data_IF_086828600129
#
_entry.id   IF_086828600129
#
_cell.length_a   1.000
_cell.length_b   1.000
_cell.length_c   1.000
_cell.angle_alpha   90.00
_cell.angle_beta   90.00
_cell.angle_gamma   90.00
#
_symmetry.space_group_name_H-M   'P 1'
#
loop_
_entity.id
_entity.type
_entity.pdbx_description
1 polymer ?
#
# COMPACT_ATOMS: atom_id res chain seq x y z
N UNK A 1 -7.66 24.28 -20.59
CA UNK A 1 -7.38 22.58 -20.71
C UNK A 1 -5.81 22.88 -20.34
N UNK A 2 -5.61 22.25 -18.66
CA UNK A 2 -4.11 21.96 -18.77
C UNK A 2 -4.26 20.60 -18.13
N UNK A 3 -3.21 19.68 -19.32
CA UNK A 3 -2.55 18.14 -18.41
C UNK A 3 -1.44 18.96 -17.56
N UNK A 4 -2.36 18.90 -16.12
CA UNK A 4 -1.37 18.50 -14.88
C UNK A 4 -0.59 17.42 -14.78
N UNK A 5 0.43 17.22 -16.11
CA UNK A 5 1.54 15.92 -15.96
C UNK A 5 1.72 15.86 -14.47
N UNK A 6 2.19 14.49 -14.18
CA UNK A 6 2.58 14.26 -12.91
C UNK A 6 4.12 14.67 -13.01
N UNK A 7 4.39 15.94 -12.83
CA UNK A 7 5.95 16.85 -12.31
C UNK A 7 6.35 15.68 -11.41
N UNK A 8 7.61 15.34 -11.77
CA UNK A 8 8.75 14.89 -11.10
C UNK A 8 8.86 15.27 -9.56
N UNK A 9 7.95 14.43 -8.49
CA UNK A 9 8.15 15.09 -7.23
C UNK A 9 9.61 14.68 -6.93
N UNK A 10 10.29 15.78 -6.29
CA UNK A 10 11.69 15.63 -5.61
C UNK A 10 11.67 15.28 -4.02
N UNK A 11 10.98 14.03 -3.38
CA UNK A 11 10.71 13.44 -2.37
C UNK A 11 12.24 13.13 -1.46
N UNK A 12 12.37 13.75 -0.36
CA UNK A 12 13.41 13.47 0.68
C UNK A 12 12.47 12.82 1.96
N UNK A 13 12.44 11.45 1.63
CA UNK A 13 12.16 10.78 3.03
C UNK A 13 12.96 9.73 3.57
N UNK A 14 14.01 10.26 4.42
CA UNK A 14 15.26 9.96 5.02
C UNK A 14 15.45 9.43 6.15
N UNK A 15 15.58 7.88 6.08
CA UNK A 15 15.82 6.71 7.02
C UNK A 15 17.17 5.85 6.50
N UNK A 16 18.16 5.64 7.83
CA UNK A 16 19.02 4.79 7.55
C UNK A 16 19.00 3.72 8.27
N UNK A 17 19.50 2.10 7.32
CA UNK A 17 20.60 1.60 7.41
C UNK A 17 20.40 0.13 6.70
N UNK A 18 21.70 0.00 5.82
CA UNK A 18 21.58 -0.79 4.75
C UNK A 18 21.81 -2.55 5.53
N UNK A 19 21.29 -3.38 4.67
CA UNK A 19 21.75 -4.75 4.80
C UNK A 19 21.50 -5.13 3.74
N UNK A 20 23.07 -5.72 2.59
CA UNK A 20 22.77 -5.95 1.20
C UNK A 20 21.93 -7.19 1.00
N UNK A 21 21.70 -8.21 1.55
CA UNK A 21 20.77 -9.43 1.50
C UNK A 21 19.29 -8.84 1.00
N UNK A 22 18.92 -7.62 1.68
CA UNK A 22 17.38 -7.35 2.01
C UNK A 22 17.14 -6.64 0.63
N UNK A 23 18.31 -5.87 0.05
CA UNK A 23 18.67 -5.58 -1.29
C UNK A 23 18.33 -6.49 -2.51
N UNK A 24 18.43 -7.39 -2.37
CA UNK A 24 18.70 -8.19 -3.60
C UNK A 24 17.25 -9.19 -3.70
N UNK A 25 16.50 -9.56 -2.58
CA UNK A 25 15.32 -10.05 -2.39
C UNK A 25 14.12 -8.84 -2.61
N UNK A 26 14.57 -7.85 -2.36
CA UNK A 26 13.84 -7.23 -3.19
C UNK A 26 13.76 -6.27 -4.71
N UNK A 27 14.67 -6.46 -5.18
CA UNK A 27 15.07 -6.28 -6.33
C UNK A 27 14.42 -7.28 -7.73
N UNK A 28 14.51 -8.95 -6.67
CA UNK A 28 14.24 -10.15 -7.13
C UNK A 28 12.21 -9.69 -7.61
N UNK A 29 11.71 -8.89 -6.17
CA UNK A 29 10.17 -8.82 -5.96
C UNK A 29 9.92 -7.78 -7.09
N UNK A 30 10.23 -6.92 -7.17
CA UNK A 30 10.23 -5.98 -7.91
C UNK A 30 10.27 -6.19 -9.62
N UNK A 31 11.66 -7.21 -9.69
CA UNK A 31 11.19 -7.90 -11.15
C UNK A 31 10.11 -8.89 -11.50
N UNK A 32 9.69 -9.22 -10.55
CA UNK A 32 8.99 -10.40 -10.68
C UNK A 32 7.62 -9.81 -10.90
N UNK A 33 7.07 -8.47 -9.89
CA UNK A 33 5.74 -7.62 -10.15
C UNK A 33 5.85 -6.69 -11.43
N UNK A 34 6.86 -6.61 -11.97
CA UNK A 34 7.18 -5.88 -12.92
C UNK A 34 6.72 -6.58 -14.62
N UNK A 35 6.82 -7.85 -14.43
CA UNK A 35 6.55 -8.85 -15.12
C UNK A 35 5.51 -9.32 -14.65
N UNK A 36 4.15 -8.81 -14.38
CA UNK A 36 2.98 -9.07 -14.20
C UNK A 36 2.16 -10.27 -14.82
N UNK A 37 1.58 -11.37 -14.02
CA UNK A 37 0.59 -11.79 -14.66
C UNK A 37 -0.86 -11.26 -14.55
N UNK A 38 -1.41 -11.61 -15.22
CA UNK A 38 -3.11 -10.94 -15.37
C UNK A 38 -3.59 -10.92 -14.48
N UNK A 39 -3.88 -9.62 -13.29
CA UNK A 39 -4.93 -10.07 -11.91
C UNK A 39 -6.50 -10.81 -12.10
N UNK A 40 -6.55 -11.69 -11.61
CA UNK A 40 -8.13 -12.16 -11.53
C UNK A 40 -8.82 -10.69 -11.67
N UNK A 41 -9.75 -10.94 -12.25
CA UNK A 41 -11.26 -10.60 -11.98
C UNK A 41 -11.98 -10.58 -10.82
N UNK A 42 -12.29 -10.30 -9.92
CA UNK A 42 -13.32 -10.54 -8.44
C UNK A 42 -14.56 -10.29 -9.27
N UNK A 43 -16.02 -10.72 -9.06
CA UNK A 43 -16.65 -10.77 -9.82
C UNK A 43 -18.30 -9.94 -9.08
N UNK A 44 -17.91 -10.90 -7.33
CA UNK A 44 -18.93 -10.66 -6.09
C UNK A 44 -18.57 -10.71 -5.11
N UNK A 45 -19.01 -10.58 -3.89
CA UNK A 45 -18.69 -11.22 -2.76
C UNK A 45 -18.37 -13.03 -3.05
N UNK A 46 -19.14 -13.68 -3.62
CA UNK A 46 -19.14 -15.11 -3.41
C UNK A 46 -17.89 -15.26 -4.05
N UNK A 47 -17.07 -15.01 -4.83
CA UNK A 47 -16.14 -15.05 -5.65
C UNK A 47 -14.96 -14.43 -4.93
N UNK A 48 -15.02 -13.60 -4.63
CA UNK A 48 -14.17 -12.88 -3.30
C UNK A 48 -13.72 -13.90 -2.17
N UNK A 49 -14.85 -14.42 -1.47
CA UNK A 49 -15.11 -15.07 -0.20
C UNK A 49 -13.97 -16.59 -0.77
N UNK A 50 -15.03 -17.19 -2.09
CA UNK A 50 -13.70 -18.00 -2.57
C UNK A 50 -12.66 -18.13 -3.02
N UNK A 51 -11.78 -16.95 -3.12
CA UNK A 51 -10.62 -16.54 -3.54
C UNK A 51 -9.67 -16.55 -2.41
N UNK A 52 -10.40 -15.70 -1.82
CA UNK A 52 -10.06 -15.53 -0.21
C UNK A 52 -9.58 -16.75 0.85
N UNK A 53 -10.04 -17.89 0.70
CA UNK A 53 -10.25 -19.19 0.86
C UNK A 53 -9.36 -19.93 0.64
N UNK A 54 -8.72 -20.00 -1.13
CA UNK A 54 -7.60 -20.58 -1.39
C UNK A 54 -6.61 -19.79 -0.95
N UNK A 55 -6.09 -18.13 -0.99
CA UNK A 55 -5.31 -17.20 -0.40
C UNK A 55 -4.71 -17.61 1.07
N UNK A 56 -5.91 -18.20 1.98
CA UNK A 56 -5.44 -18.14 3.53
C UNK A 56 -4.93 -19.77 3.42
N UNK A 57 -5.15 -20.30 2.72
CA UNK A 57 -4.49 -21.84 2.51
C UNK A 57 -3.03 -21.93 1.90
N UNK A 58 -2.58 -20.49 1.13
CA UNK A 58 -1.82 -20.65 0.82
C UNK A 58 -0.68 -19.85 2.03
N UNK A 59 -1.22 -18.92 2.00
CA UNK A 59 -0.48 -18.03 3.13
C UNK A 59 -0.15 -19.11 4.47
N UNK A 60 -1.04 -19.59 4.90
CA UNK A 60 -1.06 -20.31 6.09
C UNK A 60 -0.06 -21.56 6.14
N UNK A 61 0.60 -21.40 5.08
CA UNK A 61 1.77 -22.93 4.67
C UNK A 61 2.91 -22.69 5.74
N UNK A 62 3.48 -21.45 5.55
CA UNK A 62 4.88 -21.29 6.47
C UNK A 62 4.67 -20.14 7.05
N UNK A 63 3.16 -19.41 7.43
CA UNK A 63 3.22 -18.44 8.37
C UNK A 63 4.18 -18.67 9.96
N UNK A 64 4.09 -19.71 10.70
CA UNK A 64 5.11 -19.73 11.80
C UNK A 64 6.63 -19.46 11.47
N UNK A 65 6.90 -20.38 10.11
CA UNK A 65 8.28 -20.30 9.58
C UNK A 65 8.57 -18.78 9.78
N UNK A 66 8.22 -17.92 9.03
CA UNK A 66 7.95 -16.65 8.24
C UNK A 66 8.32 -15.90 9.92
N UNK A 67 7.59 -16.11 11.00
CA UNK A 67 7.44 -15.25 11.79
C UNK A 67 8.22 -15.80 12.70
N UNK A 68 9.05 -16.65 12.56
CA UNK A 68 10.28 -17.47 13.98
C UNK A 68 11.45 -16.94 12.91
N UNK A 69 11.71 -16.82 11.39
CA UNK A 69 12.88 -16.56 10.94
C UNK A 69 13.36 -15.27 10.35
N UNK A 70 12.04 -14.24 10.58
CA UNK A 70 11.53 -12.97 10.40
C UNK A 70 11.95 -12.79 8.60
N UNK A 71 10.96 -14.06 8.04
CA UNK A 71 11.27 -13.74 6.86
C UNK A 71 9.82 -12.72 6.17
N UNK A 72 10.61 -11.93 5.33
CA UNK A 72 9.14 -10.75 4.66
C UNK A 72 8.73 -11.99 3.21
N UNK A 73 7.55 -11.64 3.63
CA UNK A 73 6.28 -12.31 2.48
C UNK A 73 5.81 -11.56 1.21
N UNK A 74 7.54 -11.54 0.67
CA UNK A 74 7.24 -10.94 -0.70
C UNK A 74 6.61 -12.14 -2.00
N UNK A 75 6.46 -13.15 -1.69
CA UNK A 75 5.60 -14.46 -2.32
C UNK A 75 4.04 -13.99 -2.03
N UNK A 76 3.73 -14.44 -0.93
CA UNK A 76 2.25 -14.31 -0.68
C UNK A 76 1.67 -12.96 -0.71
N UNK A 77 2.35 -11.52 -0.89
CA UNK A 77 2.39 -10.37 -0.87
C UNK A 77 1.80 -10.51 -2.36
N UNK A 78 2.70 -11.62 -3.33
CA UNK A 78 2.88 -11.43 -5.03
C UNK A 78 1.08 -11.83 -5.09
N UNK A 79 1.29 -13.15 -4.39
CA UNK A 79 -0.13 -14.09 -4.92
C UNK A 79 -1.25 -12.81 -4.41
N UNK A 80 -1.34 -12.09 -2.91
CA UNK A 80 -2.22 -11.08 -2.74
C UNK A 80 -2.33 -10.38 -3.56
N UNK A 81 -1.88 -9.43 -4.12
CA UNK A 81 -1.64 -8.82 -5.83
C UNK A 81 -2.42 -9.19 -6.91
N UNK A 82 -2.34 -10.18 -7.12
CA UNK A 82 -2.60 -11.31 -8.60
C UNK A 82 -3.86 -11.60 -8.10
N UNK A 83 -4.47 -11.87 -7.19
CA UNK A 83 -5.71 -12.64 -6.81
C UNK A 83 -6.68 -12.16 -7.15
N UNK A 84 -6.55 -10.51 -7.59
CA UNK A 84 -7.84 -9.59 -7.13
C UNK A 84 -8.26 -8.80 -6.11
N UNK A 85 -8.09 -9.14 -4.80
CA UNK A 85 -8.77 -9.45 -3.63
C UNK A 85 -8.42 -8.39 -3.23
N UNK A 86 -7.04 -7.07 -3.69
CA UNK A 86 -6.86 -5.69 -3.55
C UNK A 86 -8.18 -4.68 -4.04
N UNK A 87 -8.67 -5.13 -5.38
CA UNK A 87 -9.87 -4.23 -5.84
C UNK A 87 -11.36 -4.08 -5.26
N UNK A 88 -11.53 -5.52 -4.46
CA UNK A 88 -13.13 -5.97 -4.02
C UNK A 88 -13.91 -4.92 -3.45
N UNK A 89 -13.01 -3.82 -3.02
CA UNK A 89 -14.16 -2.58 -2.40
C UNK A 89 -14.21 -0.85 -3.49
N UNK A 90 -13.62 -1.65 -4.50
CA UNK A 90 -13.67 -0.41 -5.83
C UNK A 90 -15.06 -0.54 -5.96
N UNK A 91 -15.96 0.19 -6.28
CA UNK A 91 -17.48 0.32 -6.63
C UNK A 91 -17.53 -0.10 -8.48
N UNK A 92 -18.31 -1.21 -8.47
CA UNK A 92 -18.42 -1.54 -10.46
C UNK A 92 -18.76 -0.75 -11.22
N UNK A 93 -18.65 0.85 -10.93
CA UNK A 93 -18.79 1.93 -12.05
C UNK A 93 -17.40 2.34 -12.14
N UNK A 94 -15.91 1.76 -11.52
CA UNK A 94 -15.08 1.75 -11.61
C UNK A 94 -14.10 0.15 -11.57
N UNK A 95 -14.92 -0.87 -12.38
CA UNK A 95 -14.50 -1.58 -12.80
C UNK A 95 -14.10 -2.76 -11.40
N UNK A 96 -14.31 -2.34 -10.22
CA UNK A 96 -14.32 -3.23 -9.32
C UNK A 96 -15.73 -4.14 -8.42
N UNK A 97 -15.60 -4.96 -7.67
CA UNK A 97 -16.62 -6.01 -7.45
C UNK A 97 -17.80 -5.19 -6.74
N UNK A 98 -17.17 -4.06 -5.70
CA UNK A 98 -18.18 -3.36 -5.23
C UNK A 98 -18.59 -4.41 -3.91
N UNK A 99 -17.88 -5.60 -3.41
CA UNK A 99 -18.19 -6.28 -2.35
C UNK A 99 -18.91 -5.05 -0.98
N UNK A 100 -19.63 -6.22 0.01
CA UNK A 100 -19.71 -5.58 1.29
C UNK A 100 -19.23 -5.52 2.11
N UNK A 101 -19.20 -5.03 2.66
CA UNK A 101 -18.44 -4.46 3.92
C UNK A 101 -18.09 -6.11 5.28
N UNK A 102 -19.33 -5.98 4.77
CA UNK A 102 -19.69 -7.77 5.86
C UNK A 102 -18.73 -8.41 4.96
N UNK A 103 -18.32 -8.94 3.74
CA UNK A 103 -17.33 -9.75 2.87
C UNK A 103 -15.95 -9.51 3.40
N UNK A 104 -15.42 -7.95 2.94
CA UNK A 104 -14.64 -7.44 3.44
C UNK A 104 -13.86 -7.85 4.45
N UNK A 105 -14.58 -7.60 5.49
CA UNK A 105 -14.76 -8.22 7.48
C UNK A 105 -14.24 -9.86 7.29
N UNK A 106 -15.11 -10.92 6.36
CA UNK A 106 -15.11 -11.97 6.35
C UNK A 106 -13.49 -12.69 5.56
N UNK A 107 -12.82 -11.62 4.55
CA UNK A 107 -11.76 -11.46 4.01
C UNK A 107 -10.82 -11.46 4.86
N UNK A 108 -10.82 -10.36 5.59
CA UNK A 108 -9.31 -10.37 6.65
C UNK A 108 -9.52 -10.79 7.70
N UNK A 109 -10.76 -11.66 7.95
CA UNK A 109 -10.54 -12.58 9.51
C UNK A 109 -10.04 -13.55 8.78
N UNK A 110 -10.25 -14.23 7.91
CA UNK A 110 -9.73 -15.09 6.87
C UNK A 110 -8.14 -15.09 6.96
N UNK A 111 -7.57 -14.62 6.17
CA UNK A 111 -6.74 -13.67 6.05
C UNK A 111 -5.51 -13.38 7.80
N UNK A 112 -6.49 -13.08 8.29
CA UNK A 112 -6.00 -12.65 9.79
C UNK A 112 -5.35 -14.05 10.49
N UNK A 113 -6.63 -15.10 10.49
CA UNK A 113 -6.43 -16.48 11.03
C UNK A 113 -5.61 -17.19 10.17
N UNK A 114 -4.66 -17.09 9.13
CA UNK A 114 -3.74 -17.80 8.60
C UNK A 114 -2.35 -17.35 8.50
N UNK A 115 -2.58 -15.71 8.98
CA UNK A 115 -1.22 -14.90 9.25
C UNK A 115 -1.46 -13.80 9.43
N UNK A 116 -1.35 -13.15 10.48
CA UNK A 116 -1.79 -11.87 11.22
C UNK A 116 -0.69 -11.01 10.44
N UNK A 117 0.24 -10.82 10.32
CA UNK A 117 1.25 -9.87 9.74
C UNK A 117 1.22 -9.70 8.65
N UNK A 118 0.69 -10.74 7.39
CA UNK A 118 0.11 -10.64 6.15
C UNK A 118 -0.98 -9.60 6.12
N UNK A 119 -2.20 -9.93 6.92
CA UNK A 119 -3.76 -9.76 6.74
C UNK A 119 -3.84 -8.08 7.13
N UNK A 120 -2.41 -7.39 8.22
CA UNK A 120 -2.05 -6.09 8.48
C UNK A 120 -1.87 -5.03 7.21
N UNK A 121 -1.48 -6.07 6.58
CA UNK A 121 -0.89 -4.96 5.30
C UNK A 121 -1.80 -4.59 4.62
N UNK A 122 -3.12 -5.17 4.05
CA UNK A 122 -3.95 -4.62 3.04
C UNK A 122 -4.92 -3.72 3.51
N UNK A 123 -4.55 -3.84 4.83
CA UNK A 123 -5.93 -2.94 5.69
C UNK A 123 -5.39 -0.85 5.33
N UNK A 124 -4.10 -0.79 5.62
CA UNK A 124 -4.31 0.36 5.00
C UNK A 124 -4.64 0.45 3.12
N UNK A 125 -4.24 -0.29 2.67
CA UNK A 125 -4.58 -0.41 1.27
C UNK A 125 -6.38 -0.15 0.83
N UNK A 126 -7.20 -1.01 1.55
CA UNK A 126 -8.33 -0.40 1.81
C UNK A 126 -8.88 1.15 2.39
N UNK A 127 -8.28 1.20 3.44
CA UNK A 127 -8.43 2.83 3.61
C UNK A 127 -7.86 3.75 2.54
N UNK A 128 -6.70 3.48 2.05
CA UNK A 128 -6.59 4.13 0.85
C UNK A 128 -7.76 4.60 -0.34
N UNK A 129 -8.27 3.10 -0.54
CA UNK A 129 -9.61 3.57 -1.60
C UNK A 129 -10.59 3.86 -0.92
N UNK A 130 -11.12 3.76 0.02
CA UNK A 130 -12.04 4.87 0.99
C UNK A 130 -12.09 6.29 0.97
N UNK A 131 -10.35 6.87 1.19
CA UNK A 131 -10.23 8.03 1.75
C UNK A 131 -10.69 8.85 -0.17
N UNK A 132 -9.63 7.80 -1.16
CA UNK A 132 -10.09 8.45 -2.28
C UNK A 132 -11.24 8.32 -2.89
N UNK A 133 -12.03 7.57 -2.87
CA UNK A 133 -13.62 7.44 -2.66
C UNK A 133 -14.32 9.06 -1.95
N UNK A 134 -13.67 9.28 -0.91
CA UNK A 134 -14.76 10.43 -0.23
C UNK A 134 -13.81 11.59 -0.86
N UNK A 135 -12.54 11.60 -1.36
CA UNK A 135 -12.07 13.31 -1.12
C UNK A 135 -11.16 13.33 -2.67
N UNK A 136 -10.96 12.36 -3.47
CA UNK A 136 -10.50 12.68 -4.67
C UNK A 136 -11.51 12.74 -5.75
N UNK A 137 -10.84 13.63 -7.04
CA UNK A 137 -11.53 13.81 -8.23
C UNK A 137 -11.97 12.46 -9.12
N UNK A 138 -13.39 12.47 -9.87
CA UNK A 138 -13.08 11.57 -10.69
C UNK A 138 -11.78 11.25 -11.44
N UNK A 139 -10.94 11.83 -12.02
CA UNK A 139 -9.54 11.59 -12.85
C UNK A 139 -8.62 10.65 -11.41
N UNK A 140 -8.18 11.50 -10.48
CA UNK A 140 -7.81 10.78 -9.50
C UNK A 140 -8.28 9.17 -8.78
N UNK A 141 -9.60 8.80 -8.98
CA UNK A 141 -10.27 8.01 -8.33
C UNK A 141 -10.17 7.33 -9.71
N UNK A 142 -10.33 6.82 -11.51
CA UNK A 142 -9.90 6.53 -12.03
C UNK A 142 -8.52 6.19 -11.89
N UNK A 143 -7.43 6.91 -11.59
CA UNK A 143 -6.46 7.18 -11.84
C UNK A 143 -5.44 5.52 -10.62
N UNK A 144 -6.19 5.74 -9.82
CA UNK A 144 -5.82 4.77 -8.62
C UNK A 144 -6.40 3.59 -8.98
N UNK A 145 -7.67 3.52 -9.25
CA UNK A 145 -8.59 2.06 -9.16
C UNK A 145 -7.98 1.34 -10.35
N UNK A 146 -7.83 2.14 -11.61
CA UNK A 146 -7.17 1.09 -12.61
C UNK A 146 -5.63 0.90 -12.24
N UNK A 147 -4.79 1.14 -11.49
CA UNK A 147 -3.42 1.00 -10.72
C UNK A 147 -3.69 -0.30 -9.98
N UNK A 148 -4.75 -0.03 -8.84
CA UNK A 148 -5.29 -1.49 -8.20
C UNK A 148 -5.53 -1.92 -8.35
N UNK A 149 -6.80 -2.03 -10.04
CA UNK A 149 -7.14 -3.10 -10.54
C UNK A 149 -6.02 -4.28 -11.58
N UNK A 150 -5.10 -3.65 -11.55
CA UNK A 150 -3.43 -3.97 -12.01
C UNK A 150 -3.46 -4.98 -11.24
N UNK A 151 -4.03 -5.14 -9.30
CA UNK A 151 -2.61 -5.46 -8.61
C UNK A 151 -1.51 -4.68 -7.97
N UNK A 152 -1.93 -3.52 -8.10
CA UNK A 152 -1.08 -2.33 -7.35
C UNK A 152 -1.56 -2.54 -5.80
N UNK A 153 -0.17 -2.43 -4.71
CA UNK A 153 -0.67 -2.11 -3.89
C UNK A 153 -0.40 -0.67 -2.94
N UNK A 154 -1.30 -0.38 -1.80
CA UNK A 154 -0.85 0.83 -1.60
C UNK A 154 -1.22 0.70 0.22
N UNK A 155 0.51 1.72 0.20
CA UNK A 155 1.04 1.04 1.86
C UNK A 155 0.32 3.25 2.47
N UNK A 156 0.51 2.71 3.24
CA UNK A 156 0.41 4.41 4.19
C UNK A 156 1.27 4.58 5.16
N UNK A 157 2.47 5.77 5.05
CA UNK A 157 2.93 6.46 5.97
C UNK A 157 2.27 8.07 6.68
N UNK A 158 1.84 7.66 8.26
CA UNK A 158 1.21 8.65 8.78
C UNK A 158 1.77 9.34 10.10
N UNK A 159 2.32 7.79 10.55
CA UNK A 159 2.69 8.21 11.94
C UNK A 159 4.18 8.85 11.73
N UNK A 160 4.37 10.45 13.08
CA UNK A 160 5.99 10.38 12.98
C UNK A 160 6.38 10.15 14.60
N UNK A 161 8.05 9.94 14.49
CA UNK A 161 8.79 9.78 15.63
C UNK A 161 8.67 11.23 16.93
N UNK A 162 8.25 11.11 17.89
CA UNK A 162 7.68 11.83 18.34
C UNK A 162 6.94 11.86 20.08
N UNK A 163 6.64 13.37 20.90
CA UNK A 163 5.65 12.70 21.94
C UNK A 163 4.23 13.32 21.55
N UNK A 164 4.24 14.31 20.08
CA UNK A 164 2.86 15.06 20.02
C UNK A 164 2.51 14.09 18.75
N UNK A 165 1.86 13.07 18.64
CA UNK A 165 0.93 12.26 17.65
C UNK A 165 0.18 13.40 16.91
N UNK A 166 -0.28 14.25 17.55
CA UNK A 166 -0.86 15.81 16.29
C UNK A 166 -0.29 16.50 15.94
N UNK A 167 1.14 16.71 15.95
CA UNK A 167 1.92 17.14 15.28
C UNK A 167 2.48 16.51 14.82
N UNK A 168 2.26 17.34 12.88
CA UNK A 168 3.00 16.37 11.44
C UNK A 168 3.86 17.69 11.41
N UNK A 169 5.11 16.62 11.33
CA UNK A 169 6.22 17.49 10.49
C UNK A 169 6.50 17.86 8.84
N UNK A 170 5.78 16.40 8.62
CA UNK A 170 5.88 16.33 7.00
C UNK A 170 5.29 17.38 6.40
N UNK A 171 5.99 17.81 5.80
CA UNK A 171 5.33 19.10 4.75
C UNK A 171 5.58 19.09 3.07
N UNK A 172 4.34 19.53 2.79
CA UNK A 172 4.32 19.38 0.98
C UNK A 172 4.19 21.09 0.77
N UNK A 173 4.84 21.35 -0.08
CA UNK A 173 5.26 23.14 -0.44
C UNK A 173 5.24 23.19 -2.18
N UNK A 174 4.81 24.20 -2.57
CA UNK A 174 5.15 23.72 -3.57
C UNK A 174 6.18 25.31 -4.02
N UNK A 175 7.15 24.47 -5.19
CA UNK A 175 8.36 25.24 -5.82
C UNK A 175 8.32 25.16 -7.35
N UNK A 176 7.77 26.26 -8.16
CA UNK A 176 7.10 27.07 -8.96
C UNK A 176 5.82 25.70 -10.06
N UNK A 177 6.02 24.83 -10.73
CA UNK A 177 5.36 23.81 -11.07
C UNK A 177 5.11 22.55 -9.97
N UNK A 178 6.49 22.49 -9.83
CA UNK A 178 6.07 20.88 -8.69
C UNK A 178 5.62 21.42 -7.62
N UNK A 179 5.32 19.53 -6.67
CA UNK A 179 5.20 19.64 -5.32
C UNK A 179 6.53 19.04 -4.56
N UNK A 180 7.21 19.87 -3.78
CA UNK A 180 8.15 18.87 -2.72
C UNK A 180 7.49 18.22 -1.59
N UNK A 181 7.80 16.93 -1.39
CA UNK A 181 7.11 16.40 -0.34
C UNK A 181 8.50 15.98 0.63
N UNK A 182 8.94 16.41 2.05
CA UNK A 182 9.73 16.65 3.09
C UNK A 182 9.16 15.94 3.98
N UNK A 183 10.21 15.41 4.55
CA UNK A 183 9.53 14.48 6.34
C UNK A 183 10.22 13.58 6.38
N UNK A 184 9.71 12.89 7.61
CA UNK A 184 10.24 11.06 7.36
C UNK A 184 8.60 10.46 8.21
N UNK A 185 8.79 9.45 7.98
CA UNK A 185 6.89 8.79 8.52
C UNK A 185 7.65 7.11 9.42
N UNK A 186 7.11 6.86 10.17
CA UNK A 186 7.22 5.28 10.81
C UNK A 186 6.79 5.00 11.14
N UNK A 187 6.44 3.10 11.57
CA UNK A 187 5.40 2.63 11.72
C UNK A 187 4.65 2.78 10.44
N UNK A 188 4.91 2.26 9.08
CA UNK A 188 4.56 2.61 7.15
C UNK A 188 3.99 1.30 7.17
N UNK A 189 3.75 0.39 7.92
CA UNK A 189 2.94 -0.95 7.42
C UNK A 189 2.76 -0.89 6.07
N UNK A 190 3.27 -1.95 5.44
CA UNK A 190 2.92 -2.59 4.24
C UNK A 190 4.31 -1.28 2.50
N UNK A 191 4.62 -0.33 3.35
CA UNK A 191 5.89 0.42 2.76
C UNK A 191 7.14 -0.71 2.03
N UNK A 192 7.16 -1.65 2.52
CA UNK A 192 7.92 -2.02 2.11
C UNK A 192 7.23 -2.78 0.59
N UNK A 193 6.62 -3.40 0.34
CA UNK A 193 5.74 -3.70 -0.71
C UNK A 193 4.74 -3.22 -1.62
N UNK A 194 4.46 -1.98 -1.38
CA UNK A 194 3.68 -1.31 -1.94
C UNK A 194 4.32 -0.83 -3.43
N UNK A 195 3.36 -0.43 -4.12
CA UNK A 195 3.61 0.54 -5.21
C UNK A 195 3.21 1.99 -5.25
N UNK A 196 2.77 2.19 -4.09
CA UNK A 196 2.03 3.95 -3.87
C UNK A 196 2.34 3.39 -2.62
N UNK A 197 2.69 4.63 -1.68
CA UNK A 197 2.54 5.08 -0.36
C UNK A 197 1.57 6.53 -0.39
N UNK A 198 0.28 6.56 0.11
CA UNK A 198 -0.41 7.59 1.06
C UNK A 198 0.57 8.51 2.44
N UNK A 199 0.88 9.44 1.95
CA UNK A 199 1.68 10.43 3.07
C UNK A 199 0.83 11.42 3.97
N UNK A 200 0.82 11.08 4.93
CA UNK A 200 -0.25 12.23 5.84
C UNK A 200 0.90 13.76 6.12
N UNK A 201 0.62 15.05 5.45
CA UNK A 201 0.94 15.97 5.67
C UNK A 201 0.49 17.24 5.72
N UNK A 202 1.13 18.34 6.07
CA UNK A 202 0.55 19.76 6.02
C UNK A 202 1.49 20.41 5.04
N UNK A 203 0.45 21.04 4.24
CA UNK A 203 0.84 22.36 2.76
C UNK A 203 1.35 23.65 3.48
N UNK A 204 0.95 24.54 2.44
CA UNK A 204 1.75 25.44 2.96
C UNK A 204 0.80 26.88 3.69
N UNK A 205 -0.26 26.06 3.48
CA UNK A 205 -1.64 26.64 4.33
C UNK A 205 -2.15 26.08 5.07
N UNK A 206 -1.45 25.08 6.17
CA UNK A 206 -1.45 24.62 7.16
C UNK A 206 -2.75 23.42 6.60
N UNK A 207 -3.17 22.89 6.13
CA UNK A 207 -4.06 22.11 5.99
C UNK A 207 -3.37 19.87 5.51
N UNK A 208 -3.85 19.37 6.24
CA UNK A 208 -4.32 18.67 6.15
C UNK A 208 -4.30 17.56 4.71
N UNK A 209 -2.99 17.77 4.11
CA UNK A 209 -3.13 16.36 2.61
C UNK A 209 -2.50 15.21 2.87
N UNK A 210 -2.96 14.32 2.10
CA UNK A 210 -2.79 13.19 2.12
C UNK A 210 -2.23 13.06 0.00
N UNK A 211 -0.97 12.66 0.49
CA UNK A 211 -0.10 12.44 -0.64
C UNK A 211 0.07 11.17 -0.96
N UNK A 212 0.00 10.70 -2.43
CA UNK A 212 -0.32 9.70 -3.17
C UNK A 212 1.47 9.55 -3.69
N UNK A 213 2.23 8.75 -3.45
CA UNK A 213 3.36 8.87 -3.81
C UNK A 213 4.14 7.57 -4.26
N UNK A 214 4.63 7.28 -5.28
CA UNK A 214 5.00 6.44 -5.73
C UNK A 214 6.29 5.72 -5.26
N UNK A 215 6.41 4.58 -4.61
CA UNK A 215 7.32 3.95 -3.94
C UNK A 215 8.45 4.39 -4.20
N UNK A 216 8.99 4.26 -5.49
CA UNK A 216 9.90 4.05 -6.26
C UNK A 216 10.41 5.83 -6.92
N UNK A 217 9.40 7.02 -6.24
CA UNK A 217 9.78 7.79 -6.36
C UNK A 217 11.22 8.52 -6.44
N UNK A 218 11.98 9.46 -6.81
CA UNK A 218 12.95 9.86 -6.19
C UNK A 218 13.22 10.27 -5.23
N UNK A 219 14.05 10.46 -4.34
CA UNK A 219 14.01 10.66 -2.88
C UNK A 219 13.49 10.36 -1.42
N UNK A 220 12.40 9.25 -2.42
CA UNK A 220 11.94 7.94 -1.53
C UNK A 220 12.98 6.97 -1.08
N UNK A 221 13.04 6.83 -0.30
CA UNK A 221 13.56 5.79 0.66
C UNK A 221 12.75 4.86 1.72
N UNK A 222 12.84 3.77 1.91
CA UNK A 222 11.99 2.97 2.51
C UNK A 222 12.70 2.00 2.99
N UNK A 223 12.95 1.95 4.45
CA UNK A 223 13.57 1.04 5.65
C UNK A 223 13.33 0.05 6.36
N UNK A 224 13.61 -1.39 6.59
CA UNK A 224 13.35 -2.64 7.51
C UNK A 224 14.09 -2.19 8.16
N UNK A 225 13.56 -1.25 9.42
CA UNK A 225 14.08 -1.31 11.04
C UNK A 225 12.85 -2.04 11.71
N UNK A 226 11.77 -2.17 11.26
CA UNK A 226 10.92 -3.05 12.32
C UNK A 226 11.38 -4.20 13.56
N UNK A 227 11.59 -3.74 14.47
CA UNK A 227 12.20 -5.15 15.42
C UNK A 227 10.52 -5.57 16.48
N UNK A 228 9.74 -4.76 16.67
CA UNK A 228 8.63 -5.71 17.21
C UNK A 228 8.11 -6.93 16.77
N UNK A 229 7.18 -6.80 17.76
CA UNK A 229 6.46 -7.79 17.78
C UNK A 229 5.42 -8.14 16.35
N UNK A 230 5.29 -9.24 15.51
CA UNK A 230 4.93 -9.47 14.29
C UNK A 230 5.95 -8.69 12.98
N UNK A 231 5.61 -9.27 11.79
CA UNK A 231 6.67 -8.78 10.57
C UNK A 231 5.85 -8.04 9.70
#
# INVERSE_FOLDING_TARGET
MNRAGFSEMNTTISMVREEESVSEELSRYEQVRRSGEPTKTILDDADAIATAEELAVEIARDAADRDRNRRLPYGEIKSLSESGLLGVTIPKRWGGAEVSITTLGAIMRMMAAADPNIAQIPKNHFLAIDIMLLNGSDEQKKFLFDEVLKGKLVGRAASERGEDVLQIKTRLTRSGADLLLNGEKCYTTGALYCDWIVVGTIDDGGHYIQAFVPRHAHGVTVIDDWSGLGQ
#
